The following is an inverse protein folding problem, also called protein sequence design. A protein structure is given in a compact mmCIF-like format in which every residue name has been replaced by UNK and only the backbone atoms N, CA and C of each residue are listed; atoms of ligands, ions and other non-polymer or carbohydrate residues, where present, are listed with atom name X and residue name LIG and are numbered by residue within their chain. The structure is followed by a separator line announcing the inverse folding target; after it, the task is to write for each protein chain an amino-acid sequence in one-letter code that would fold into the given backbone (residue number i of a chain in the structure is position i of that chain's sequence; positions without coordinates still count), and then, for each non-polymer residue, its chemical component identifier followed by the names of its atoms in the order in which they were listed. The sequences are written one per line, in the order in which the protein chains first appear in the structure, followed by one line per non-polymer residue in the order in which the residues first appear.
data_IF_379388947714
#
_entry.id   IF_379388947714
#
_cell.length_a   1.000
_cell.length_b   1.000
_cell.length_c   1.000
_cell.angle_alpha   90.00
_cell.angle_beta   90.00
_cell.angle_gamma   90.00
#
_symmetry.space_group_name_H-M   'P 1'
#
loop_
_entity.id
_entity.type
_entity.pdbx_description
1 polymer ?
#
# COMPACT_ATOMS: atom_id res chain seq x y z
N UNK A 1 -12.04 10.95 -21.41
CA UNK A 1 -11.99 11.65 -20.56
C UNK A 1 -10.20 11.33 -19.95
N UNK A 2 -9.61 12.05 -19.67
CA UNK A 2 -8.78 12.41 -19.06
C UNK A 2 -7.67 11.47 -18.31
N UNK A 3 -6.96 10.87 -18.90
CA UNK A 3 -6.15 9.53 -18.15
C UNK A 3 -5.39 9.97 -17.41
N UNK A 4 -5.49 9.50 -15.71
CA UNK A 4 -5.19 9.61 -14.94
C UNK A 4 -3.25 9.92 -14.24
N UNK A 5 -2.89 9.78 -15.75
CA UNK A 5 -1.49 9.99 -15.54
C UNK A 5 -1.56 11.16 -15.26
N UNK A 6 -2.06 12.22 -16.03
CA UNK A 6 -2.25 13.85 -16.18
C UNK A 6 -2.31 13.87 -14.43
N UNK A 7 -2.79 13.44 -13.26
CA UNK A 7 -3.27 13.96 -12.68
C UNK A 7 -2.86 13.34 -11.16
N UNK A 8 -1.92 12.32 -11.24
CA UNK A 8 -1.74 11.05 -11.25
C UNK A 8 -0.17 11.33 -10.36
N UNK A 9 -0.14 10.83 -9.43
CA UNK A 9 1.50 11.01 -8.64
C UNK A 9 1.98 9.60 -8.80
N UNK A 10 3.33 9.72 -9.44
CA UNK A 10 4.50 8.45 -9.48
C UNK A 10 4.19 8.12 -8.30
N UNK A 11 4.26 6.77 -8.41
CA UNK A 11 4.30 5.87 -7.12
C UNK A 11 5.29 4.63 -7.46
N UNK A 12 6.11 3.93 -6.69
CA UNK A 12 7.01 2.25 -6.46
C UNK A 12 5.90 1.96 -5.48
N UNK A 13 5.56 0.28 -6.24
CA UNK A 13 4.98 -0.57 -5.48
C UNK A 13 6.01 -1.66 -5.23
N UNK A 14 5.95 -2.32 -4.70
CA UNK A 14 6.79 -3.96 -4.46
C UNK A 14 5.77 -4.82 -3.36
N UNK A 15 5.43 -6.17 -4.50
CA UNK A 15 4.17 -7.10 -3.87
C UNK A 15 5.13 -7.73 -2.62
N UNK A 16 4.21 -8.61 -1.79
CA UNK A 16 5.39 -9.39 -1.24
C UNK A 16 4.86 -10.54 -2.05
N UNK A 17 5.92 -11.34 -2.26
CA UNK A 17 6.34 -12.31 -2.78
C UNK A 17 6.54 -13.47 -2.14
N UNK A 18 7.14 -13.74 -0.86
CA UNK A 18 7.55 -14.49 0.06
C UNK A 18 7.69 -14.39 1.49
N UNK A 19 7.46 -14.66 2.52
CA UNK A 19 8.38 -14.31 3.94
C UNK A 19 9.22 -15.54 4.41
N UNK A 20 10.48 -14.84 5.29
CA UNK A 20 11.32 -15.83 5.40
C UNK A 20 11.54 -16.18 7.10
N UNK A 21 11.33 -17.25 7.72
CA UNK A 21 12.01 -17.04 9.35
C UNK A 21 13.27 -15.60 9.76
N UNK A 22 12.64 -15.40 10.80
CA UNK A 22 14.12 -14.46 11.47
C UNK A 22 14.31 -15.11 12.50
N UNK A 23 16.00 -15.83 12.34
CA UNK A 23 16.60 -16.60 13.36
C UNK A 23 17.02 -15.42 14.64
N UNK A 24 17.37 -15.77 15.39
CA UNK A 24 18.21 -15.15 16.50
C UNK A 24 19.95 -15.42 16.65
N UNK A 25 20.68 -14.72 17.08
CA UNK A 25 21.65 -14.94 17.17
C UNK A 25 22.15 -16.35 17.00
N UNK A 26 21.49 -17.48 17.60
CA UNK A 26 21.59 -18.89 18.05
C UNK A 26 21.06 -19.97 16.96
N UNK A 27 20.60 -19.12 15.95
CA UNK A 27 20.07 -20.09 14.84
C UNK A 27 18.65 -20.52 15.65
N UNK A 28 17.99 -20.09 16.69
CA UNK A 28 16.95 -20.30 16.34
C UNK A 28 15.80 -19.13 15.72
N UNK A 29 14.84 -20.29 15.78
CA UNK A 29 13.77 -19.31 14.70
C UNK A 29 13.20 -18.56 15.71
N UNK A 30 12.43 -17.55 15.67
CA UNK A 30 12.05 -16.67 16.73
C UNK A 30 10.24 -16.46 16.27
N UNK A 31 9.75 -17.11 15.52
CA UNK A 31 8.73 -16.98 15.15
C UNK A 31 8.11 -16.31 14.28
N UNK A 32 9.09 -15.05 14.12
CA UNK A 32 8.70 -13.71 12.94
C UNK A 32 9.08 -14.32 12.29
N UNK A 33 8.98 -13.17 11.10
CA UNK A 33 8.56 -13.86 9.35
C UNK A 33 9.24 -12.45 8.88
N UNK A 34 10.17 -12.27 7.99
CA UNK A 34 10.16 -11.15 7.43
C UNK A 34 9.61 -11.21 6.10
N UNK A 35 9.06 -10.08 5.54
CA UNK A 35 8.58 -9.85 4.53
C UNK A 35 9.80 -9.81 2.98
N UNK A 36 9.82 -10.85 2.02
CA UNK A 36 10.25 -10.43 0.80
C UNK A 36 9.43 -10.07 0.11
N UNK A 37 10.10 -8.72 -0.44
CA UNK A 37 9.48 -8.05 -1.36
C UNK A 37 9.78 -8.70 -3.00
N UNK A 38 9.05 -8.27 -4.07
CA UNK A 38 9.30 -8.51 -5.64
C UNK A 38 9.83 -6.77 -5.94
N UNK A 39 10.48 -7.03 -7.46
CA UNK A 39 10.92 -5.87 -7.97
C UNK A 39 10.07 -5.03 -7.75
N UNK A 40 10.83 -3.80 -7.82
CA UNK A 40 9.27 -2.34 -7.78
C UNK A 40 8.84 -2.26 -9.22
N UNK A 41 7.85 -1.25 -9.20
CA UNK A 41 7.31 -1.24 -10.12
C UNK A 41 6.49 0.07 -9.75
N UNK A 42 7.04 1.10 -11.47
CA UNK A 42 6.38 2.53 -11.16
C UNK A 42 4.99 2.11 -11.88
N UNK A 43 4.29 3.31 -11.54
CA UNK A 43 2.63 3.60 -11.59
C UNK A 43 2.04 4.80 -11.37
N UNK A 44 1.29 5.16 -11.94
CA UNK A 44 0.79 6.67 -11.39
C UNK A 44 -0.92 6.69 -10.90
N UNK A 45 -0.55 6.95 -9.70
CA UNK A 45 -2.00 7.04 -9.31
C UNK A 45 -2.41 8.02 -8.27
N UNK A 46 -3.87 8.28 -8.51
CA UNK A 46 -4.37 9.32 -7.66
C UNK A 46 -4.64 9.20 -6.13
N UNK A 47 -3.30 9.72 -5.59
CA UNK A 47 -3.41 9.65 -3.89
C UNK A 47 -3.68 10.95 -3.06
N UNK A 48 -4.19 10.62 -2.10
CA UNK A 48 -5.43 11.76 -1.54
C UNK A 48 -4.80 11.41 0.09
N UNK A 49 -5.13 12.38 0.92
CA UNK A 49 -5.19 12.13 1.90
C UNK A 49 -5.99 11.34 2.80
N UNK A 50 -5.96 11.25 3.73
CA UNK A 50 -6.70 10.15 5.00
C UNK A 50 -8.06 10.74 4.79
N UNK A 51 -8.83 11.63 4.18
CA UNK A 51 -10.18 12.31 4.71
C UNK A 51 -11.27 12.29 3.61
N UNK A 52 -12.39 12.48 4.05
CA UNK A 52 -13.19 12.61 2.60
C UNK A 52 -14.37 11.57 3.30
N UNK A 53 -15.15 12.13 1.97
CA UNK A 53 -16.85 11.20 2.52
C UNK A 53 -16.71 9.44 2.54
N UNK A 54 -16.04 9.48 1.34
CA UNK A 54 -16.17 8.31 0.51
C UNK A 54 -15.34 7.19 1.38
N UNK A 55 -13.79 7.73 1.67
CA UNK A 55 -13.26 7.41 2.47
C UNK A 55 -13.68 6.49 4.53
N UNK A 56 -14.56 8.35 4.85
CA UNK A 56 -15.31 7.64 5.93
C UNK A 56 -16.06 6.19 6.00
N UNK A 57 -16.91 6.52 5.07
CA UNK A 57 -17.81 5.33 4.16
C UNK A 57 -17.28 4.27 3.96
N UNK A 58 -16.41 3.69 3.11
CA UNK A 58 -15.41 2.56 3.61
C UNK A 58 -14.85 2.24 4.55
N UNK A 59 -13.70 3.13 4.66
CA UNK A 59 -12.84 2.36 6.18
C UNK A 59 -13.45 2.79 7.47
N UNK A 60 -14.74 3.10 7.53
CA UNK A 60 -15.38 3.99 8.80
C UNK A 60 -14.60 3.27 10.48
N UNK A 61 -14.22 2.05 10.12
CA UNK A 61 -13.89 1.35 11.51
C UNK A 61 -12.19 1.39 11.49
N UNK A 62 -11.79 1.80 10.30
CA UNK A 62 -9.73 1.54 10.49
C UNK A 62 -9.79 3.58 10.54
N UNK A 63 -8.82 3.05 11.46
CA UNK A 63 -8.34 4.63 11.67
C UNK A 63 -7.01 4.66 11.41
N UNK A 64 -6.24 4.13 11.19
CA UNK A 64 -4.70 3.67 11.01
C UNK A 64 -4.29 3.80 9.61
N UNK A 65 -4.52 4.98 9.21
CA UNK A 65 -4.03 5.38 7.67
C UNK A 65 -3.83 7.09 7.63
N UNK A 66 -3.14 6.62 6.38
CA UNK A 66 -2.52 8.74 6.05
C UNK A 66 -2.84 8.98 4.93
N UNK A 67 -3.25 7.87 3.94
CA UNK A 67 -3.00 8.31 2.31
C UNK A 67 -4.21 7.16 2.46
N UNK A 68 -4.73 7.72 1.12
CA UNK A 68 -5.85 6.90 0.09
C UNK A 68 -5.25 7.02 -1.13
N UNK A 69 -5.27 5.98 -2.02
CA UNK A 69 -5.37 5.55 -3.42
C UNK A 69 -6.79 5.01 -4.10
N UNK A 70 -6.54 6.00 -4.82
CA UNK A 70 -8.01 5.24 -5.97
C UNK A 70 -7.69 4.82 -7.51
N UNK A 71 -8.00 3.68 -7.41
CA UNK A 71 -7.67 3.33 -8.95
C UNK A 71 -9.20 2.61 -9.58
N UNK A 72 -8.91 2.76 -11.19
CA UNK A 72 -9.64 2.17 -12.15
C UNK A 72 -8.67 0.96 -12.49
N UNK A 73 -10.43 0.11 -12.55
CA UNK A 73 -9.67 -1.13 -13.04
C UNK A 73 -9.20 -1.92 -12.12
N UNK A 74 -8.27 -2.65 -12.53
CA UNK A 74 -7.56 -4.18 -11.76
C UNK A 74 -6.64 -3.25 -10.54
N UNK A 75 -6.25 -3.87 -9.50
CA UNK A 75 -5.63 -3.68 -8.71
C UNK A 75 -4.37 -4.25 -8.24
N UNK A 76 -3.15 -3.75 -8.78
CA UNK A 76 -1.60 -4.89 -8.78
C UNK A 76 -1.11 -4.50 -7.24
N UNK A 77 -1.98 -4.25 -6.30
CA UNK A 77 -1.44 -4.30 -4.87
C UNK A 77 -2.47 -5.44 -3.84
N UNK A 78 -1.56 -5.90 -2.55
CA UNK A 78 -2.01 -6.97 -1.79
C UNK A 78 -2.03 -6.09 -0.61
N UNK A 79 -3.21 -6.33 -0.25
CA UNK A 79 -3.01 -6.24 1.81
C UNK A 79 -1.09 -6.64 2.24
N UNK A 80 -0.89 -6.00 2.64
CA UNK A 80 0.59 -6.08 3.12
C UNK A 80 2.04 -5.54 2.29
N UNK A 81 1.31 -5.09 0.91
CA UNK A 81 2.18 -4.39 -0.10
C UNK A 81 3.16 -3.15 0.32
N UNK A 82 4.04 -2.89 -0.27
CA UNK A 82 4.62 -2.04 -0.15
C UNK A 82 4.42 -0.55 -0.91
N UNK A 83 4.29 0.63 -0.69
CA UNK A 83 4.31 1.67 -1.56
C UNK A 83 4.90 2.73 -1.00
N UNK A 84 5.70 3.56 -2.63
CA UNK A 84 6.83 4.62 -1.96
C UNK A 84 6.39 5.51 -3.37
N UNK A 85 6.68 6.63 -2.14
CA UNK A 85 6.12 8.29 -3.16
C UNK A 85 6.54 9.57 -1.82
N UNK A 86 6.78 10.44 -3.15
CA UNK A 86 7.97 11.55 -1.93
C UNK A 86 8.40 11.41 -1.16
N UNK A 87 9.08 10.41 -0.78
CA UNK A 87 10.24 10.21 -0.03
C UNK A 87 10.11 9.37 1.07
N UNK A 88 8.41 8.66 0.70
CA UNK A 88 7.90 7.94 2.20
C UNK A 88 8.07 6.62 1.91
N UNK A 89 7.75 5.62 3.23
CA UNK A 89 6.92 4.43 2.73
C UNK A 89 5.50 4.26 3.47
N UNK A 90 5.47 3.55 2.20
CA UNK A 90 3.50 3.13 3.04
C UNK A 90 3.73 1.45 2.56
N UNK A 91 2.50 1.62 3.76
CA UNK A 91 2.16 -0.24 3.98
C UNK A 91 0.53 -0.47 3.35
N UNK A 92 0.32 -1.36 2.11
CA UNK A 92 -1.17 -1.03 2.08
C UNK A 92 -1.73 -1.84 3.07
N UNK A 93 -3.11 -1.50 3.82
CA UNK A 93 -3.29 -1.40 5.32
C UNK A 93 -4.62 -2.18 5.01
N UNK A 94 -5.25 -1.43 4.00
CA UNK A 94 -7.16 -1.83 3.25
C UNK A 94 -6.88 -1.91 1.88
N UNK A 95 -7.93 -2.85 1.35
CA UNK A 95 -7.91 -2.71 0.01
C UNK A 95 -9.80 -2.97 -0.27
N UNK A 96 -10.14 -2.12 -0.84
CA UNK A 96 -12.16 -2.25 -0.72
C UNK A 96 -12.60 -1.98 -2.16
N UNK A 97 -13.34 -2.65 -2.23
CA UNK A 97 -14.25 -1.85 -3.78
C UNK A 97 -14.87 -0.57 -3.42
N UNK A 98 -14.48 0.05 -5.23
CA UNK A 98 -15.06 1.25 -4.99
C UNK A 98 -16.26 1.31 -6.64
N UNK A 99 -16.36 2.58 -6.90
CA UNK A 99 -17.34 2.14 -8.00
C UNK A 99 -16.96 1.79 -9.14
N UNK A 100 -15.70 2.36 -9.64
CA UNK A 100 -15.20 1.62 -11.00
C UNK A 100 -13.81 1.48 -10.69
N UNK A 101 -13.35 0.64 -9.37
CA UNK A 101 -12.28 0.13 -9.07
C UNK A 101 -11.85 -0.19 -7.75
N UNK A 102 -10.98 0.55 -7.28
CA UNK A 102 -10.86 -0.13 -5.87
C UNK A 102 -10.23 1.14 -4.95
N UNK A 103 -10.44 1.63 -3.63
CA UNK A 103 -10.30 2.39 -3.15
C UNK A 103 -8.77 1.88 -1.71
N UNK A 104 -7.64 2.05 -2.16
CA UNK A 104 -6.79 1.50 -0.94
C UNK A 104 -6.06 2.86 0.20
N UNK A 105 -6.15 1.83 1.01
CA UNK A 105 -5.84 2.33 2.57
C UNK A 105 -4.41 2.53 2.60
N UNK A 106 -3.45 3.48 2.92
CA UNK A 106 -1.97 3.63 3.26
C UNK A 106 -1.66 3.64 4.13
N UNK A 107 -0.63 3.31 5.16
CA UNK A 107 -0.04 3.94 6.23
C UNK A 107 1.08 3.70 6.07
N UNK A 108 1.62 5.35 6.98
CA UNK A 108 2.91 5.77 6.21
C UNK A 108 3.88 4.24 7.64
N UNK A 109 5.18 4.07 7.11
CA UNK A 109 5.60 3.36 8.13
C UNK A 109 7.40 3.76 7.96
N UNK A 110 8.34 3.33 8.96
CA UNK A 110 9.38 3.53 8.06
C UNK A 110 10.26 2.24 6.89
N UNK A 111 11.43 3.38 6.50
CA UNK A 111 11.79 3.05 5.51
C UNK A 111 12.33 1.27 5.62
N UNK A 112 12.39 0.85 6.43
CA UNK A 112 13.27 -0.89 6.93
C UNK A 112 11.94 -1.60 7.29
N UNK A 113 10.79 -1.06 7.36
CA UNK A 113 9.91 -1.38 8.03
C UNK A 113 9.02 -2.71 6.50
#
# INVERSE_FOLDING_TARGET
MRTLKRNGRKVTYENVISTEPIMDAYGNDTLERKKVYGAPVTAYWNVSAAVGEEANEIFGDLTDYSRTVSLCGDCPVFEGDRVKFGGSTYRVVRIADSKNGYLIALREVADNA
#
